data_IF_646585844556
#
_entry.id   IF_646585844556
#
_cell.length_a   1.000
_cell.length_b   1.000
_cell.length_c   1.000
_cell.angle_alpha   90.00
_cell.angle_beta   90.00
_cell.angle_gamma   90.00
#
_symmetry.space_group_name_H-M   'P 1'
#
loop_
_entity.id
_entity.type
_entity.pdbx_description
1 polymer ?
#
# COMPACT_ATOMS: atom_id res chain seq x y z
N UNK A 1 4.86 -2.96 15.52
CA UNK A 1 6.92 -3.14 14.96
C UNK A 1 6.76 -2.28 13.56
N UNK A 2 8.00 -1.72 13.28
CA UNK A 2 8.27 -1.25 12.28
C UNK A 2 8.89 -2.10 11.66
N UNK A 3 8.46 -2.85 10.06
CA UNK A 3 9.25 -3.84 9.27
C UNK A 3 10.74 -3.18 8.63
N UNK A 4 10.92 -2.08 9.00
CA UNK A 4 12.79 -1.73 9.00
C UNK A 4 12.81 -1.85 6.99
N UNK A 5 11.47 -1.69 6.02
CA UNK A 5 11.60 -1.31 4.92
C UNK A 5 12.38 -0.38 3.98
N UNK A 6 12.91 -0.03 3.27
CA UNK A 6 12.74 0.74 2.36
C UNK A 6 11.83 1.06 1.56
N UNK A 7 11.73 2.10 0.94
CA UNK A 7 11.38 2.01 -0.29
C UNK A 7 10.89 1.12 -1.33
N UNK A 8 12.27 0.96 -1.62
CA UNK A 8 12.54 0.26 -2.64
C UNK A 8 12.41 -1.46 -2.59
N UNK A 9 12.63 -1.90 -1.35
CA UNK A 9 12.15 -3.18 -0.62
C UNK A 9 10.54 -3.39 -0.27
N UNK A 10 10.03 -2.28 -0.16
CA UNK A 10 8.07 -2.52 -0.15
C UNK A 10 7.85 -2.63 -1.19
N UNK A 11 8.12 -1.69 -2.17
CA UNK A 11 7.67 -1.65 -3.85
C UNK A 11 8.54 -3.56 -4.55
N UNK A 12 9.06 -3.78 -4.25
CA UNK A 12 9.60 -4.73 -4.69
C UNK A 12 8.50 -6.23 -3.98
N UNK A 13 8.60 -6.01 -2.83
CA UNK A 13 7.45 -6.93 -2.42
C UNK A 13 6.02 -7.13 -2.88
N UNK A 14 5.48 -5.31 -3.11
CA UNK A 14 4.21 -5.67 -3.53
C UNK A 14 4.15 -5.63 -4.98
N UNK A 15 5.53 -5.81 -5.63
CA UNK A 15 5.12 -5.91 -7.07
C UNK A 15 5.00 -4.45 -7.71
N UNK A 16 5.23 -3.16 -7.18
CA UNK A 16 5.63 -2.24 -8.02
C UNK A 16 6.34 -1.29 -7.71
N UNK A 17 6.97 -0.06 -8.65
CA UNK A 17 8.11 1.01 -8.16
C UNK A 17 8.10 1.40 -7.04
N UNK A 18 9.27 2.05 -6.94
CA UNK A 18 9.63 2.75 -5.82
C UNK A 18 9.09 3.68 -5.57
N UNK A 19 9.16 4.78 -6.96
CA UNK A 19 8.59 5.82 -6.98
C UNK A 19 7.45 6.08 -7.45
N UNK A 20 6.41 4.75 -7.47
CA UNK A 20 5.31 5.03 -6.60
C UNK A 20 5.04 5.01 -5.33
N UNK A 21 5.25 3.74 -4.76
CA UNK A 21 5.54 3.54 -3.33
C UNK A 21 5.74 5.03 -2.83
N UNK A 22 6.87 5.88 -3.46
CA UNK A 22 7.21 7.24 -2.86
C UNK A 22 5.92 8.58 -3.13
N UNK A 23 5.16 8.03 -4.09
CA UNK A 23 3.94 9.31 -4.75
C UNK A 23 3.16 8.75 -3.31
N UNK A 24 2.66 7.22 -3.45
CA UNK A 24 1.85 7.11 -2.77
C UNK A 24 1.81 7.62 -0.97
N UNK A 25 2.99 7.10 -0.06
CA UNK A 25 3.83 7.84 0.82
C UNK A 25 3.32 9.69 0.74
N UNK A 26 3.86 9.97 -0.14
CA UNK A 26 3.51 11.80 -0.12
C UNK A 26 2.01 12.04 -0.24
N UNK A 27 1.39 11.00 0.04
CA UNK A 27 -0.17 11.47 -0.46
C UNK A 27 -0.41 12.16 -2.09
N UNK A 28 0.45 11.76 -3.42
CA UNK A 28 0.57 12.18 -4.63
C UNK A 28 -0.06 10.81 -5.73
N UNK A 29 -0.48 9.97 -4.77
CA UNK A 29 -0.92 8.98 -5.92
C UNK A 29 -1.93 8.04 -5.20
N UNK A 30 -2.70 7.68 -5.44
CA UNK A 30 -3.81 6.56 -4.67
C UNK A 30 -3.65 5.81 -5.62
N UNK A 31 -3.29 4.58 -4.44
CA UNK A 31 -3.23 3.04 -5.12
C UNK A 31 -4.22 2.61 -5.35
N UNK A 32 -4.67 1.74 -6.36
CA UNK A 32 -5.87 0.95 -7.03
C UNK A 32 -5.97 -0.41 -5.80
N UNK A 33 -7.34 -0.77 -5.76
CA UNK A 33 -8.14 -1.33 -4.37
C UNK A 33 -6.98 -3.08 -4.71
N UNK A 34 -6.34 -3.39 -5.85
CA UNK A 34 -5.53 -4.46 -6.40
C UNK A 34 -3.92 -4.28 -5.78
N UNK A 35 -4.22 -3.03 -5.71
CA UNK A 35 -2.51 -2.17 -5.40
C UNK A 35 -2.22 -2.27 -3.96
N UNK A 36 -3.44 -1.69 -3.22
CA UNK A 36 -3.39 -1.98 -1.87
C UNK A 36 -3.40 -3.07 -1.19
N UNK A 37 -3.92 -4.16 -1.89
CA UNK A 37 -3.83 -5.74 -1.26
C UNK A 37 -2.22 -6.26 -1.60
N UNK A 38 -2.05 -5.54 -2.84
CA UNK A 38 -0.28 -6.20 -2.66
C UNK A 38 0.52 -5.34 -1.66
N UNK A 39 0.61 -4.19 -1.43
CA UNK A 39 1.20 -3.55 -0.39
C UNK A 39 0.44 -3.56 0.82
N UNK A 40 -0.56 -4.16 1.66
CA UNK A 40 -0.60 -4.74 2.72
C UNK A 40 -0.60 -6.43 2.86
N UNK A 41 -0.19 -7.21 2.34
CA UNK A 41 0.80 -8.46 2.01
C UNK A 41 2.00 -8.35 2.27
N UNK A 42 2.26 -7.33 1.71
CA UNK A 42 3.96 -6.68 1.01
C UNK A 42 4.29 -6.16 3.17
N UNK A 43 3.55 -5.50 3.46
CA UNK A 43 3.59 -4.87 4.85
C UNK A 43 3.08 -5.74 5.66
N UNK A 44 2.81 -7.28 5.67
CA UNK A 44 2.13 -7.87 7.23
C UNK A 44 1.10 -7.54 7.43
N UNK A 45 0.22 -7.45 6.66
CA UNK A 45 -0.89 -6.22 7.22
C UNK A 45 -2.26 -7.04 6.56
N UNK A 46 -3.69 -7.01 7.33
CA UNK A 46 -4.64 -7.28 6.74
C UNK A 46 -5.30 -5.91 6.12
N UNK A 47 -6.18 -5.50 5.00
CA UNK A 47 -7.12 -4.64 4.72
C UNK A 47 -8.66 -5.23 5.04
N UNK A 48 -8.99 -4.48 6.14
CA UNK A 48 -10.87 -3.82 6.27
C UNK A 48 -11.26 -2.88 5.28
N UNK A 49 -12.59 -3.15 4.22
CA UNK A 49 -12.93 -2.47 3.73
C UNK A 49 -14.26 -2.38 4.41
N UNK A 50 -14.41 -1.13 4.76
CA UNK A 50 -16.21 -1.28 5.28
C UNK A 50 -17.05 -0.42 4.76
N UNK A 51 -18.42 -0.42 4.06
CA UNK A 51 -19.33 0.40 2.93
C UNK A 51 -20.34 0.80 4.47
N UNK A 52 -20.86 2.17 4.18
CA UNK A 52 -22.11 2.72 5.23
C UNK A 52 -23.10 3.16 4.40
N UNK A 53 -24.32 3.22 4.45
CA UNK A 53 -25.36 3.70 4.16
C UNK A 53 -25.10 5.22 3.67
N UNK A 54 -25.80 5.82 2.52
CA UNK A 54 -25.94 6.94 1.60
C UNK A 54 -26.95 7.41 2.73
N UNK A 55 -26.65 8.69 3.53
CA UNK A 55 -27.93 9.35 4.35
C UNK A 55 -28.77 10.16 3.04
#
# INVERSE_FOLDING_TARGET
MELGLSQAELATRAGTGQAFVSRVESGKAIPTLPVLQRLAAALECDITVSLTPRR
#
